data_IF_607542284645
#
_entry.id   IF_607542284645
#
_cell.length_a   1.000
_cell.length_b   1.000
_cell.length_c   1.000
_cell.angle_alpha   90.00
_cell.angle_beta   90.00
_cell.angle_gamma   90.00
#
_symmetry.space_group_name_H-M   'P 1'
#
loop_
_entity.id
_entity.type
_entity.pdbx_description
1 polymer ?
#
# COMPACT_ATOMS: atom_id res chain seq x y z
N UNK A 1 -5.69 27.45 -10.37
CA UNK A 1 -6.00 26.02 -10.72
C UNK A 1 -5.08 26.28 -8.93
N UNK A 2 -6.01 25.32 -8.21
CA UNK A 2 -5.41 25.19 -7.04
C UNK A 2 -5.18 23.49 -6.62
N UNK A 3 -4.03 23.18 -6.90
CA UNK A 3 -3.89 21.75 -6.39
C UNK A 3 -4.01 21.26 -5.07
N UNK A 4 -5.23 21.18 -4.95
CA UNK A 4 -5.35 20.59 -2.90
C UNK A 4 -4.76 19.44 -3.05
N UNK A 5 -3.48 19.40 -2.40
CA UNK A 5 -2.53 18.00 -1.73
C UNK A 5 -3.61 18.15 -0.77
N UNK A 6 -4.63 17.14 -0.87
CA UNK A 6 -5.81 16.89 0.73
C UNK A 6 -4.32 15.92 1.41
N UNK A 7 -4.44 16.58 2.19
CA UNK A 7 -3.58 16.36 3.78
C UNK A 7 -4.15 15.03 3.82
N UNK A 8 -3.40 13.58 3.57
CA UNK A 8 -4.07 12.59 4.47
C UNK A 8 -4.59 12.76 5.88
N UNK A 9 -5.97 13.31 6.13
CA UNK A 9 -6.11 13.89 7.01
C UNK A 9 -6.83 12.58 7.73
N UNK A 10 -6.79 11.69 9.13
CA UNK A 10 -7.64 10.79 9.69
C UNK A 10 -8.93 10.88 9.59
N UNK A 11 -9.83 9.89 8.23
CA UNK A 11 -11.27 9.97 8.96
C UNK A 11 -11.36 9.18 9.99
N UNK A 12 -11.91 9.73 11.37
CA UNK A 12 -11.89 9.26 12.24
C UNK A 12 -12.78 8.43 12.85
N UNK A 13 -13.50 7.59 11.36
CA UNK A 13 -14.59 7.01 11.56
C UNK A 13 -13.57 5.43 11.34
N UNK A 14 -12.76 5.72 10.46
CA UNK A 14 -11.68 4.09 10.19
C UNK A 14 -10.12 4.19 10.84
N UNK A 15 -9.75 2.77 11.35
CA UNK A 15 -8.56 2.90 11.61
C UNK A 15 -7.39 2.68 10.18
N UNK A 16 -6.07 3.83 10.00
CA UNK A 16 -5.29 3.71 9.42
C UNK A 16 -4.41 3.11 8.93
N UNK A 17 -4.18 2.10 8.24
CA UNK A 17 -3.51 1.24 7.70
C UNK A 17 -2.18 1.32 6.47
N UNK A 18 -0.96 0.51 6.93
CA UNK A 18 -0.21 1.00 6.12
C UNK A 18 0.20 -0.11 5.33
N UNK A 19 0.29 -0.37 3.80
CA UNK A 19 0.20 -1.41 2.88
C UNK A 19 1.12 -1.09 2.66
N UNK A 20 2.26 -2.52 2.32
CA UNK A 20 3.84 -2.36 2.01
C UNK A 20 3.21 -2.97 0.76
N UNK A 21 3.29 -2.12 -0.84
CA UNK A 21 3.08 -2.84 -1.91
C UNK A 21 4.78 -3.46 -2.39
N UNK A 22 4.64 -4.47 -3.64
CA UNK A 22 5.54 -4.92 -3.84
C UNK A 22 5.13 -4.46 -5.37
N UNK A 23 6.08 -3.86 -6.52
CA UNK A 23 5.98 -3.16 -8.07
C UNK A 23 7.44 -4.26 -8.49
N UNK A 24 6.60 -4.83 -9.76
CA UNK A 24 7.98 -5.66 -10.49
C UNK A 24 8.76 -4.49 -11.69
N UNK A 25 9.81 -4.58 -11.90
CA UNK A 25 9.94 -3.71 -12.62
C UNK A 25 11.20 -5.15 -13.60
N UNK A 26 11.11 -4.54 -15.11
CA UNK A 26 10.07 -3.60 -15.57
C UNK A 26 8.59 -3.77 -15.25
N UNK A 27 7.71 -2.91 -15.77
CA UNK A 27 6.56 -2.66 -15.46
C UNK A 27 5.87 -3.31 -16.98
N UNK A 28 5.08 -4.56 -16.97
CA UNK A 28 4.57 -5.36 -17.83
C UNK A 28 3.58 -4.44 -17.98
N UNK A 29 3.61 -3.82 -20.25
CA UNK A 29 2.52 -2.61 -19.77
C UNK A 29 0.74 -3.14 -20.84
N UNK A 30 0.92 -5.05 -21.14
CA UNK A 30 0.11 -5.38 -21.48
C UNK A 30 -0.76 -6.44 -20.06
N UNK A 31 -0.32 -6.41 -19.23
CA UNK A 31 -0.34 -6.88 -17.90
C UNK A 31 -0.86 -5.86 -16.71
N UNK A 32 -0.55 -4.31 -16.49
CA UNK A 32 -0.58 -3.45 -15.68
C UNK A 32 -0.80 -4.22 -14.18
N UNK A 33 -2.10 -4.85 -13.90
CA UNK A 33 -2.33 -5.02 -12.91
C UNK A 33 -1.62 -6.12 -12.16
N UNK A 34 -1.05 -6.85 -13.20
CA UNK A 34 -0.22 -8.21 -12.29
C UNK A 34 1.18 -7.35 -12.07
N UNK A 35 1.77 -6.12 -12.43
CA UNK A 35 2.86 -5.96 -11.78
C UNK A 35 2.77 -5.50 -10.43
N UNK A 36 1.61 -5.19 -9.46
CA UNK A 36 1.89 -4.91 -8.49
C UNK A 36 0.92 -5.60 -7.21
N UNK A 37 1.70 -5.92 -6.09
CA UNK A 37 0.83 -7.09 -5.03
C UNK A 37 0.73 -6.33 -3.89
N UNK A 38 0.02 -6.51 -2.96
CA UNK A 38 -0.26 -6.11 -1.38
C UNK A 38 0.68 -7.12 -0.36
N UNK A 39 1.85 -7.14 0.13
CA UNK A 39 2.77 -8.24 -0.04
C UNK A 39 2.59 -7.88 1.94
N UNK A 40 2.06 -7.06 2.82
CA UNK A 40 2.04 -6.79 4.02
C UNK A 40 0.87 -5.55 4.16
N UNK A 41 0.52 -5.86 5.61
CA UNK A 41 -0.54 -4.30 6.30
C UNK A 41 -0.19 -4.20 7.48
N UNK A 42 0.16 -3.09 8.17
CA UNK A 42 0.76 -2.95 9.36
C UNK A 42 -0.55 -1.84 10.26
N UNK A 43 -0.40 -1.33 10.91
CA UNK A 43 -1.54 -0.26 12.04
C UNK A 43 -0.55 0.69 12.50
N UNK A 44 1.05 0.18 12.10
CA UNK A 44 2.04 0.97 11.86
C UNK A 44 2.93 1.47 11.20
N UNK A 45 3.07 3.54 10.88
CA UNK A 45 4.02 3.54 10.02
C UNK A 45 5.04 3.21 9.88
N UNK A 46 5.88 3.25 10.98
CA UNK A 46 7.41 2.92 10.90
C UNK A 46 8.07 1.69 10.87
N UNK A 47 6.40 0.66 11.34
CA UNK A 47 6.66 -0.86 11.23
C UNK A 47 6.80 -1.39 9.84
N UNK A 48 5.98 -0.45 8.94
CA UNK A 48 6.04 -0.47 7.30
C UNK A 48 7.04 0.05 6.49
N UNK A 49 7.43 0.76 7.00
CA UNK A 49 8.61 1.42 6.90
C UNK A 49 10.11 0.27 7.28
N UNK A 50 10.17 -0.03 8.29
CA UNK A 50 11.21 -0.94 8.34
C UNK A 50 10.85 -2.85 7.56
N UNK A 51 10.05 -2.71 7.51
CA UNK A 51 9.24 -3.86 6.36
C UNK A 51 10.04 -3.49 5.07
N UNK A 52 10.00 -2.50 4.51
CA UNK A 52 10.36 -2.04 3.29
C UNK A 52 11.65 -1.85 2.75
N UNK A 53 12.49 -1.34 3.87
CA UNK A 53 13.84 -1.61 3.61
C UNK A 53 14.51 -3.20 4.06
N UNK A 54 13.80 -4.10 5.24
CA UNK A 54 14.14 -5.32 5.28
C UNK A 54 13.83 -6.10 3.99
N UNK A 55 12.93 -5.73 3.32
CA UNK A 55 12.78 -6.74 1.74
C UNK A 55 13.09 -5.85 0.72
N UNK A 56 13.91 -4.85 1.01
CA UNK A 56 14.56 -4.00 0.22
C UNK A 56 16.40 -5.03 0.33
N UNK A 57 16.62 -5.01 0.99
CA UNK A 57 17.91 -5.54 1.51
C UNK A 57 17.80 -6.98 0.93
N UNK A 58 16.83 -8.00 1.51
CA UNK A 58 16.37 -9.04 0.63
C UNK A 58 16.29 -9.53 -0.34
N UNK A 59 15.53 -8.80 -1.61
CA UNK A 59 15.43 -8.73 -2.99
C UNK A 59 15.53 -7.67 -3.42
N UNK A 60 16.73 -6.92 -3.21
CA UNK A 60 16.79 -5.79 -3.86
C UNK A 60 17.48 -5.81 -5.17
N UNK A 61 18.21 -7.03 -5.35
CA UNK A 61 18.60 -7.38 -6.88
C UNK A 61 17.46 -8.06 -7.71
N UNK A 62 16.50 -8.48 -7.78
CA UNK A 62 15.36 -9.18 -7.85
C UNK A 62 14.45 -8.72 -8.58
N UNK A 63 14.72 -6.94 -9.38
CA UNK A 63 13.72 -6.38 -10.10
C UNK A 63 12.29 -5.83 -9.44
N UNK A 64 12.37 -5.88 -7.55
CA UNK A 64 11.50 -5.48 -6.89
C UNK A 64 11.63 -3.86 -6.06
N UNK A 65 10.31 -2.92 -6.94
CA UNK A 65 10.53 -1.79 -5.43
C UNK A 65 9.92 -2.21 -4.31
N UNK A 66 9.84 -1.79 -3.38
CA UNK A 66 8.90 -1.69 -2.55
C UNK A 66 8.46 -0.01 -2.09
N UNK A 67 7.24 -0.23 -1.71
CA UNK A 67 6.73 1.23 -1.15
C UNK A 67 5.63 0.87 -0.24
N UNK A 68 4.92 1.94 0.72
CA UNK A 68 4.53 1.98 1.57
C UNK A 68 2.99 3.21 0.97
N UNK A 69 2.26 2.29 0.87
CA UNK A 69 0.74 3.21 0.93
C UNK A 69 -0.11 3.38 2.00
N UNK A 70 -0.31 4.40 2.27
CA UNK A 70 -1.72 4.93 3.43
C UNK A 70 -3.40 4.24 3.04
N UNK A 71 -3.59 3.97 3.63
CA UNK A 71 -4.62 3.14 3.41
C UNK A 71 -5.94 3.35 4.92
N UNK A 72 -7.04 3.11 4.61
CA UNK A 72 -7.84 2.76 5.73
C UNK A 72 -8.42 1.09 5.63
N UNK A 73 -8.89 1.03 7.25
CA UNK A 73 -9.48 -0.48 7.08
C UNK A 73 -10.65 -0.01 7.27
N UNK A 74 -12.13 -0.21 6.42
CA UNK A 74 -12.94 -0.19 6.58
C UNK A 74 -14.18 -1.86 6.62
N UNK A 75 -14.31 -1.57 7.95
CA UNK A 75 -15.00 -2.91 8.35
C UNK A 75 -16.11 -2.85 7.24
N UNK A 76 -16.45 -4.07 6.69
CA UNK A 76 -17.09 -4.35 5.84
C UNK A 76 -18.34 -3.77 5.82
N UNK A 77 -18.87 -3.02 4.74
CA UNK A 77 -20.44 -2.73 4.96
C UNK A 77 -20.95 -4.13 4.73
N UNK A 78 -21.90 -5.00 5.10
CA UNK A 78 -22.68 -6.18 5.34
C UNK A 78 -23.29 -5.96 3.84
N UNK A 79 -23.14 -7.41 3.07
CA UNK A 79 -23.87 -7.19 1.84
C UNK A 79 -25.23 -7.16 2.34
N UNK A 80 -26.17 -6.15 2.79
CA UNK A 80 -27.60 -6.10 2.62
C UNK A 80 -28.15 -6.76 1.65
N UNK A 81 -28.33 -8.21 2.07
CA UNK A 81 -29.36 -9.02 1.39
C UNK A 81 -30.72 -8.14 1.80
N UNK A 82 -30.68 -7.69 0.81
CA UNK A 82 -32.64 -7.17 0.69
C UNK A 82 -33.13 -7.44 -0.88
#
# INVERSE_FOLDING_TARGET
MRNTMQKDQPNVKFAHVYAVLRIYQPLDPDMPENNLAIVKVFASRPAADHEVERLGEINGSKGYRYLVITSRFVPGSQHDKN
#
